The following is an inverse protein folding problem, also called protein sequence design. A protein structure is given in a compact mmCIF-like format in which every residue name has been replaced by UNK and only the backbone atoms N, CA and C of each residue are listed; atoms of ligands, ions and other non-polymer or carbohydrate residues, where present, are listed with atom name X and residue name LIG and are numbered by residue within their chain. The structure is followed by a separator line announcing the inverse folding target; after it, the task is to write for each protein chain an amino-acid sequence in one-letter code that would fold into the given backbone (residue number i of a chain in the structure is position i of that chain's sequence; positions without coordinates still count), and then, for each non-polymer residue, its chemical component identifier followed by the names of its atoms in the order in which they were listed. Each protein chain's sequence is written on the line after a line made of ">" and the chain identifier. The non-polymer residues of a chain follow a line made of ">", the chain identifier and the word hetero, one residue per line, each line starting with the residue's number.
data_IF_234879991187
#
_entry.id   IF_234879991187
#
_cell.length_a   1.000
_cell.length_b   1.000
_cell.length_c   1.000
_cell.angle_alpha   90.00
_cell.angle_beta   90.00
_cell.angle_gamma   90.00
#
_symmetry.space_group_name_H-M   'P 1'
#
loop_
_entity.id
_entity.type
_entity.pdbx_description
1 polymer ?
#
# COMPACT_ATOMS: atom_id res chain seq x y z
N UNK A 1 17.69 -3.34 8.31
CA UNK A 1 17.73 -2.94 6.72
C UNK A 1 16.47 -4.33 6.30
N UNK A 2 15.29 -4.00 5.97
CA UNK A 2 14.35 -4.54 5.19
C UNK A 2 14.74 -5.74 4.52
N UNK A 3 15.22 -6.96 4.16
CA UNK A 3 15.95 -7.22 3.20
C UNK A 3 14.50 -7.67 2.01
N UNK A 4 14.15 -7.02 1.24
CA UNK A 4 13.05 -7.43 0.01
C UNK A 4 13.49 -8.52 -0.72
N UNK A 5 13.33 -9.89 -0.07
CA UNK A 5 13.56 -11.29 -1.18
C UNK A 5 13.28 -10.46 -2.99
N UNK A 6 13.53 -9.99 -3.63
CA UNK A 6 13.69 -9.99 -4.95
C UNK A 6 14.08 -11.53 -5.37
N UNK A 7 12.97 -12.02 -6.38
CA UNK A 7 13.10 -12.90 -7.26
C UNK A 7 14.49 -12.27 -8.63
N UNK A 8 14.93 -14.09 -9.10
CA UNK A 8 15.68 -12.89 -10.48
C UNK A 8 14.54 -13.00 -11.22
N UNK A 9 14.94 -11.77 -12.47
CA UNK A 9 14.13 -10.72 -13.28
C UNK A 9 12.77 -12.29 -14.15
N UNK A 10 13.22 -13.33 -14.04
CA UNK A 10 12.40 -14.15 -14.62
C UNK A 10 11.84 -15.45 -13.92
N UNK A 11 11.63 -15.13 -13.20
CA UNK A 11 10.82 -16.20 -12.18
C UNK A 11 9.37 -15.47 -12.27
N UNK A 12 8.85 -16.06 -12.83
CA UNK A 12 7.07 -16.20 -12.91
C UNK A 12 6.95 -16.20 -11.37
N UNK A 13 6.82 -17.04 -10.64
CA UNK A 13 6.46 -17.30 -9.17
C UNK A 13 7.45 -18.02 -8.31
N UNK A 14 7.05 -17.80 -6.77
CA UNK A 14 8.14 -18.84 -5.90
C UNK A 14 7.67 -18.52 -4.74
N UNK A 15 7.57 -19.47 -3.55
CA UNK A 15 7.23 -19.46 -2.36
C UNK A 15 8.01 -18.56 -1.45
N UNK A 16 7.01 -17.51 -0.89
CA UNK A 16 8.20 -16.55 -0.12
C UNK A 16 7.42 -16.87 1.63
N UNK A 17 8.35 -17.38 2.30
CA UNK A 17 7.96 -17.48 3.74
C UNK A 17 6.78 -18.96 3.69
N UNK A 18 6.71 -19.68 2.57
CA UNK A 18 5.70 -21.47 2.52
C UNK A 18 4.82 -20.23 1.83
N UNK A 19 4.37 -19.25 1.33
CA UNK A 19 3.40 -18.51 0.46
C UNK A 19 3.71 -18.41 -1.06
N UNK A 20 2.79 -18.87 -1.66
CA UNK A 20 3.46 -19.19 -3.31
C UNK A 20 2.91 -17.51 -3.61
N UNK A 21 3.82 -16.88 -3.68
CA UNK A 21 3.50 -15.33 -4.81
C UNK A 21 4.11 -15.47 -6.33
N UNK A 22 3.20 -14.99 -6.83
CA UNK A 22 3.07 -15.00 -8.61
C UNK A 22 3.86 -13.30 -9.00
N UNK A 23 4.43 -13.50 -10.32
CA UNK A 23 4.36 -11.92 -10.96
C UNK A 23 3.16 -11.80 -11.34
N UNK A 24 2.65 -10.51 -11.37
CA UNK A 24 1.31 -10.39 -11.60
C UNK A 24 1.18 -9.04 -12.77
N UNK A 25 1.34 -9.85 -13.82
CA UNK A 25 1.13 -8.98 -15.36
C UNK A 25 -0.86 -9.55 -15.38
N UNK A 26 -1.57 -8.91 -15.63
CA UNK A 26 -2.78 -9.32 -15.76
C UNK A 26 -2.77 -9.27 -17.69
N UNK A 27 -3.14 -10.53 -18.00
CA UNK A 27 -2.78 -10.65 -19.63
C UNK A 27 -4.18 -9.35 -20.08
N UNK A 28 -4.16 -8.06 -21.03
CA UNK A 28 -5.16 -7.82 -21.47
C UNK A 28 -5.18 -5.86 -21.49
N UNK A 29 -4.39 -5.66 -20.46
CA UNK A 29 -4.18 -3.94 -20.61
C UNK A 29 -3.04 -3.75 -19.14
N UNK A 30 -2.09 -3.34 -20.32
CA UNK A 30 -0.93 -3.20 -18.59
C UNK A 30 -0.95 -2.29 -17.91
N UNK A 31 -1.76 -1.87 -16.64
CA UNK A 31 -1.05 -0.74 -16.02
C UNK A 31 0.30 -1.40 -15.10
N UNK A 32 1.45 -0.92 -15.77
CA UNK A 32 2.78 -1.22 -15.28
C UNK A 32 2.45 -0.65 -13.93
N UNK A 33 3.24 -1.41 -13.01
CA UNK A 33 3.48 -1.09 -11.18
C UNK A 33 3.35 0.22 -11.13
N UNK A 34 2.93 1.06 -10.20
CA UNK A 34 4.01 2.44 -10.12
C UNK A 34 5.05 2.11 -9.51
N UNK A 35 6.42 3.22 -10.11
CA UNK A 35 8.10 2.33 -9.64
C UNK A 35 7.64 2.61 -8.41
N UNK A 36 8.94 1.51 -7.81
CA UNK A 36 9.45 1.60 -6.51
C UNK A 36 8.18 0.45 -5.58
N UNK A 37 7.31 -0.09 -6.36
CA UNK A 37 6.70 -1.34 -5.82
C UNK A 37 6.44 -2.52 -6.04
N UNK A 38 6.50 -3.78 -5.66
CA UNK A 38 7.09 -4.50 -6.50
C UNK A 38 5.69 -5.15 -7.37
N UNK A 39 6.30 -5.66 -8.21
CA UNK A 39 5.16 -6.75 -9.30
C UNK A 39 4.63 -7.61 -9.12
N UNK A 40 5.26 -8.37 -7.86
CA UNK A 40 4.47 -9.47 -7.68
C UNK A 40 3.40 -9.63 -6.29
N UNK A 41 2.82 -10.59 -6.31
CA UNK A 41 1.43 -10.99 -5.16
C UNK A 41 1.37 -12.40 -5.27
N UNK A 42 0.77 -12.51 -3.49
CA UNK A 42 0.53 -14.12 -3.32
C UNK A 42 -0.55 -14.58 -4.32
N UNK A 43 -0.69 -15.44 -4.53
CA UNK A 43 -1.58 -16.15 -5.31
C UNK A 43 -2.80 -16.08 -4.05
N UNK A 44 -4.34 -16.10 -4.87
CA UNK A 44 -5.48 -16.19 -4.25
C UNK A 44 -6.08 -17.09 -3.50
N UNK A 45 -5.52 -18.17 -4.05
CA UNK A 45 -5.57 -19.68 -3.37
C UNK A 45 -4.76 -19.77 -1.87
N UNK A 46 -3.60 -18.88 -1.85
CA UNK A 46 -2.59 -19.17 -0.82
C UNK A 46 -2.92 -17.93 0.35
N UNK A 47 -4.06 -16.96 0.12
CA UNK A 47 -4.59 -16.12 1.36
C UNK A 47 -5.45 -16.75 2.28
N UNK A 48 -5.29 -17.93 2.04
CA UNK A 48 -6.14 -18.97 3.62
C UNK A 48 -4.96 -18.86 4.53
N UNK A 49 -3.75 -19.30 3.82
CA UNK A 49 -2.33 -19.70 4.56
C UNK A 49 -2.00 -18.17 5.61
N UNK A 50 -2.17 -17.14 4.52
CA UNK A 50 -1.94 -15.87 5.48
C UNK A 50 -2.93 -15.20 6.30
N UNK A 51 -3.64 -15.80 6.26
CA UNK A 51 -5.23 -15.63 7.21
C UNK A 51 -5.00 -16.03 8.51
N UNK A 52 -5.10 -17.44 8.38
CA UNK A 52 -4.76 -18.72 9.16
C UNK A 52 -3.58 -17.89 10.32
N UNK A 53 -2.41 -17.35 9.61
CA UNK A 53 -1.12 -16.61 10.80
C UNK A 53 -1.85 -15.37 11.69
N UNK A 54 -3.06 -14.75 10.95
CA UNK A 54 -3.51 -13.49 11.71
C UNK A 54 -3.63 -13.43 13.21
N UNK A 55 -4.14 -14.69 13.48
CA UNK A 55 -4.86 -14.91 14.73
C UNK A 55 -3.64 -14.48 15.86
N UNK A 56 -2.40 -15.21 15.61
CA UNK A 56 -1.22 -15.06 17.02
C UNK A 56 -0.35 -13.89 16.48
N UNK A 57 -0.82 -13.23 15.81
CA UNK A 57 0.08 -11.81 14.89
C UNK A 57 -0.91 -10.67 15.09
N UNK A 58 -2.42 -10.67 15.67
CA UNK A 58 -2.92 -9.71 15.81
C UNK A 58 -2.89 -8.66 16.87
N UNK A 59 -2.24 -9.13 18.32
CA UNK A 59 -2.19 -8.37 19.16
C UNK A 59 -0.92 -7.34 18.70
N UNK A 60 0.04 -7.77 18.07
CA UNK A 60 1.72 -7.30 17.52
C UNK A 60 1.44 -6.38 16.68
N UNK A 61 0.54 -6.51 15.63
CA UNK A 61 0.04 -5.42 14.46
C UNK A 61 -0.95 -4.50 15.09
N UNK A 62 -1.78 -4.78 15.86
CA UNK A 62 -2.54 -3.37 16.65
C UNK A 62 -1.21 -2.64 17.73
N UNK A 63 -0.68 -3.39 18.19
CA UNK A 63 0.26 -2.46 19.11
C UNK A 63 1.21 -1.71 18.19
N UNK A 64 1.88 -2.12 17.07
CA UNK A 64 2.15 -2.13 15.88
C UNK A 64 2.04 -0.98 15.45
N UNK A 65 0.61 -1.03 15.06
CA UNK A 65 -0.06 0.27 14.51
C UNK A 65 -0.20 1.66 15.33
N UNK A 66 -0.44 1.15 16.85
CA UNK A 66 -0.68 2.27 17.68
C UNK A 66 0.32 3.16 17.82
N UNK A 67 2.02 2.91 17.38
CA UNK A 67 2.74 3.70 17.23
C UNK A 67 2.78 4.57 16.02
N UNK A 68 1.62 4.51 15.16
CA UNK A 68 1.75 5.58 13.70
C UNK A 68 2.83 5.58 13.05
N UNK A 69 3.23 3.93 12.68
CA UNK A 69 4.27 3.87 11.67
C UNK A 69 4.75 5.03 10.34
N UNK A 70 2.93 5.01 10.20
CA UNK A 70 3.29 5.87 8.91
C UNK A 70 3.82 7.45 8.74
N UNK A 71 3.23 7.76 9.98
CA UNK A 71 4.16 9.12 10.51
C UNK A 71 5.64 9.40 10.43
N UNK A 72 6.43 8.47 10.46
CA UNK A 72 7.95 8.08 10.49
C UNK A 72 7.68 7.49 8.92
N UNK A 73 7.51 6.81 8.04
CA UNK A 73 7.46 6.21 6.90
C UNK A 73 7.18 8.04 6.19
N UNK A 74 6.46 8.82 6.87
CA UNK A 74 5.97 9.90 5.50
C UNK A 74 6.74 10.91 6.01
N UNK A 75 7.82 11.14 7.02
CA UNK A 75 8.92 11.94 7.19
C UNK A 75 10.36 11.54 6.63
N UNK A 76 10.43 10.06 6.40
CA UNK A 76 11.38 9.76 5.92
C UNK A 76 11.19 9.36 4.35
N UNK A 77 10.29 9.87 3.64
CA UNK A 77 10.33 9.93 2.24
C UNK A 77 11.24 10.29 1.45
N UNK A 78 11.13 10.13 -0.10
CA UNK A 78 12.23 10.69 -0.90
C UNK A 78 11.52 12.08 -1.15
N UNK A 79 12.25 13.09 -0.93
CA UNK A 79 11.60 14.47 -1.27
C UNK A 79 11.87 15.21 -2.67
N UNK A 80 13.13 14.08 -3.07
CA UNK A 80 13.59 14.73 -4.29
C UNK A 80 13.14 14.80 -5.66
N UNK A 81 13.08 15.55 -6.31
CA UNK A 81 12.31 15.06 -7.91
C UNK A 81 13.56 15.26 -8.59
N UNK A 82 13.27 14.15 -9.46
CA UNK A 82 14.35 13.57 -10.42
C UNK A 82 14.52 14.12 -11.83
N UNK A 83 13.28 14.49 -12.39
CA UNK A 83 12.67 14.66 -13.99
C UNK A 83 11.73 16.23 -13.97
N UNK A 84 11.81 16.77 -12.81
CA UNK A 84 11.61 18.21 -12.87
C UNK A 84 12.66 19.18 -12.21
N UNK A 85 13.61 20.17 -12.68
CA UNK A 85 13.82 20.94 -12.09
C UNK A 85 13.14 22.06 -10.84
N UNK A 86 13.84 22.53 -9.90
CA UNK A 86 12.88 23.80 -8.90
C UNK A 86 13.12 24.72 -9.96
N UNK A 87 13.72 25.62 -10.49
CA UNK A 87 13.55 26.42 -11.53
C UNK A 87 12.39 26.75 -12.62
N UNK A 88 12.11 25.69 -13.20
CA UNK A 88 11.25 25.17 -14.31
C UNK A 88 9.93 25.09 -13.65
N UNK A 89 9.73 25.05 -12.65
CA UNK A 89 8.49 24.92 -11.70
C UNK A 89 7.89 26.59 -11.12
N UNK A 90 6.84 26.76 -11.51
CA UNK A 90 6.22 28.01 -11.70
C UNK A 90 5.69 28.04 -9.88
N UNK A 91 5.16 29.13 -9.36
CA UNK A 91 4.90 29.20 -7.97
C UNK A 91 3.76 28.57 -7.56
N UNK A 92 2.75 28.67 -8.81
CA UNK A 92 1.08 28.20 -8.82
C UNK A 92 1.51 26.39 -8.64
N UNK A 93 2.22 26.05 -9.61
CA UNK A 93 2.70 24.38 -9.07
C UNK A 93 3.27 24.16 -7.84
N UNK A 94 4.48 24.95 -7.21
CA UNK A 94 4.79 24.73 -6.12
C UNK A 94 3.56 24.93 -5.24
N UNK A 95 2.45 25.67 -5.23
CA UNK A 95 1.63 25.44 -4.19
C UNK A 95 0.23 24.46 -4.22
N UNK A 96 0.17 23.84 -5.08
CA UNK A 96 -0.64 22.69 -5.55
C UNK A 96 0.39 21.47 -4.91
N UNK A 97 1.50 21.70 -5.08
CA UNK A 97 2.37 20.31 -4.62
C UNK A 97 2.51 20.47 -3.54
N UNK A 98 2.44 21.27 -2.71
CA UNK A 98 2.59 21.58 -1.53
C UNK A 98 1.11 20.99 -0.42
N UNK A 99 -0.41 21.75 -1.45
CA UNK A 99 -1.44 21.10 -0.93
C UNK A 99 -1.57 19.50 -0.94
N UNK A 100 -1.09 19.16 -2.40
CA UNK A 100 -0.92 17.72 -2.87
C UNK A 100 0.14 17.10 -1.64
N UNK A 101 0.82 17.13 -0.93
CA UNK A 101 1.68 16.73 -0.12
C UNK A 101 0.86 16.45 1.57
N UNK A 102 0.39 17.89 1.57
CA UNK A 102 -0.80 17.31 3.01
C UNK A 102 -1.25 17.02 3.19
N UNK A 103 -2.14 16.68 1.66
CA UNK A 103 -3.35 15.77 1.76
C UNK A 103 -2.78 14.11 1.55
N UNK A 104 -1.50 13.74 1.64
CA UNK A 104 -0.59 12.57 1.45
C UNK A 104 -0.07 12.93 3.24
N UNK A 105 0.45 13.40 3.65
CA UNK A 105 0.48 13.70 5.41
C UNK A 105 -0.37 13.31 5.80
N UNK A 106 -1.91 13.41 5.98
CA UNK A 106 -2.79 13.84 6.42
C UNK A 106 -3.68 12.26 6.27
N UNK A 107 -3.46 11.47 5.18
CA UNK A 107 -3.86 10.03 4.74
C UNK A 107 -2.45 9.27 4.54
N UNK A 108 -1.43 8.98 5.20
CA UNK A 108 -0.48 8.90 5.32
C UNK A 108 -0.47 7.07 6.11
N UNK A 109 -1.54 6.95 6.69
CA UNK A 109 -2.04 5.64 7.25
C UNK A 109 -2.74 4.83 6.20
N UNK A 110 -3.36 5.00 5.52
CA UNK A 110 -4.04 4.77 4.04
C UNK A 110 -3.07 4.06 2.95
N UNK A 111 -2.06 5.29 2.80
CA UNK A 111 -0.45 5.02 2.09
C UNK A 111 0.00 3.98 2.81
N UNK A 112 0.32 3.66 3.71
CA UNK A 112 0.93 2.64 4.56
C UNK A 112 0.18 1.12 4.76
N UNK A 113 -0.87 1.24 4.78
CA UNK A 113 -1.64 0.09 4.82
C UNK A 113 -2.11 -0.15 3.51
N UNK A 114 -1.68 0.18 2.38
CA UNK A 114 -1.57 -0.24 0.67
C UNK A 114 -0.04 -1.01 0.62
N UNK A 115 0.44 0.05 1.21
CA UNK A 115 1.79 -0.92 0.76
C UNK A 115 2.31 -1.89 1.46
N UNK A 116 1.60 -2.10 2.82
CA UNK A 116 1.98 -2.96 3.87
C UNK A 116 1.32 -4.08 4.40
N UNK A 117 0.83 -4.86 2.88
CA UNK A 117 -0.50 -5.53 3.06
C UNK A 117 -0.66 -6.86 4.17
N UNK A 118 -1.13 -6.96 5.05
CA UNK A 118 -1.30 -8.15 5.82
C UNK A 118 -2.96 -8.61 5.94
N UNK A 119 -2.55 -9.75 5.46
CA UNK A 119 -3.95 -10.75 4.97
C UNK A 119 -4.49 -10.90 7.08
N UNK A 120 -5.87 -9.90 7.19
CA UNK A 120 -6.55 -9.72 8.84
C UNK A 120 -7.59 -11.38 8.17
N UNK A 121 -7.49 -12.24 9.17
CA UNK A 121 -8.49 -13.13 9.52
C UNK A 121 -9.66 -12.54 10.16
N UNK A 122 -10.94 -12.08 9.54
CA UNK A 122 -12.39 -11.54 9.82
C UNK A 122 -13.48 -12.42 9.70
N UNK A 123 -13.47 -13.52 9.66
CA UNK A 123 -14.69 -14.25 9.37
C UNK A 123 -14.33 -15.83 9.19
N UNK A 124 -15.16 -17.04 9.75
CA UNK A 124 -14.37 -18.21 9.43
C UNK A 124 -14.09 -18.54 8.03
N UNK A 125 -13.56 -19.80 7.97
CA UNK A 125 -13.38 -20.70 6.56
C UNK A 125 -14.71 -21.03 6.55
N UNK A 126 -14.95 -22.06 5.24
CA UNK A 126 -16.10 -22.39 4.58
C UNK A 126 -16.30 -23.20 5.18
N UNK A 127 -15.40 -24.10 5.71
CA UNK A 127 -15.22 -25.62 7.06
C UNK A 127 -14.99 -25.47 8.40
N UNK A 128 -14.73 -24.24 8.61
CA UNK A 128 -14.84 -23.79 10.21
C UNK A 128 -15.99 -23.92 10.62
N UNK A 129 -16.36 -24.04 12.00
CA UNK A 129 -17.55 -23.87 12.96
C UNK A 129 -17.37 -22.34 13.08
N UNK A 130 -18.60 -21.62 13.26
CA UNK A 130 -18.69 -20.23 14.03
C UNK A 130 -19.05 -20.11 14.92
N UNK A 131 -19.02 -21.21 15.75
CA UNK A 131 -19.49 -20.97 17.45
C UNK A 131 -19.28 -19.83 18.07
N UNK A 132 -18.48 -19.25 17.86
CA UNK A 132 -18.04 -17.98 18.51
C UNK A 132 -18.29 -17.00 17.57
N UNK A 133 -19.63 -16.14 17.72
CA UNK A 133 -19.64 -14.96 17.49
C UNK A 133 -19.03 -13.46 17.16
N UNK A 134 -18.01 -13.73 18.54
CA UNK A 134 -17.60 -12.65 18.30
C UNK A 134 -15.86 -12.78 18.77
N UNK A 135 -15.66 -13.80 18.25
CA UNK A 135 -14.03 -14.04 17.94
C UNK A 135 -13.51 -13.79 16.85
N UNK A 136 -14.06 -12.77 15.47
CA UNK A 136 -13.78 -12.49 14.90
C UNK A 136 -13.81 -10.67 14.73
N UNK A 137 -14.60 -10.17 15.76
CA UNK A 137 -14.78 -8.75 16.14
C UNK A 137 -14.25 -7.80 15.47
N UNK A 138 -13.22 -7.71 16.93
CA UNK A 138 -12.25 -7.34 16.38
C UNK A 138 -11.44 -6.85 15.19
N UNK A 139 -11.17 -7.99 14.53
CA UNK A 139 -10.40 -8.26 13.12
C UNK A 139 -11.43 -7.56 11.72
N UNK A 140 -13.06 -8.07 11.82
CA UNK A 140 -13.46 -7.60 10.64
C UNK A 140 -14.37 -6.17 11.29
N UNK A 141 -13.81 -5.40 12.48
CA UNK A 141 -13.88 -4.15 12.20
C UNK A 141 -12.95 -3.55 11.69
N UNK A 142 -11.04 -4.09 12.33
CA UNK A 142 -10.04 -3.39 11.36
C UNK A 142 -10.15 -3.56 9.92
N UNK A 143 -10.35 -4.62 9.35
CA UNK A 143 -10.88 -4.98 7.97
C UNK A 143 -11.70 -4.11 7.43
N UNK A 144 -12.90 -3.69 8.20
CA UNK A 144 -13.90 -2.61 7.76
C UNK A 144 -13.47 -1.34 7.67
N UNK A 145 -12.95 -0.69 8.63
CA UNK A 145 -11.93 0.57 8.77
C UNK A 145 -10.99 0.93 7.56
N UNK A 146 -10.33 -0.40 7.50
CA UNK A 146 -8.90 -0.09 6.95
C UNK A 146 -9.63 -0.20 4.75
N UNK A 147 -10.54 -1.32 4.81
CA UNK A 147 -11.26 -1.07 3.42
C UNK A 147 -11.63 0.51 3.16
N UNK A 148 -12.68 0.61 4.30
CA UNK A 148 -13.05 2.54 3.54
C UNK A 148 -12.20 3.45 3.83
N UNK A 149 -10.86 3.63 4.48
CA UNK A 149 -10.01 5.05 4.40
C UNK A 149 -9.35 4.28 2.66
N UNK A 150 -9.19 3.18 2.00
CA UNK A 150 -8.14 2.81 1.20
C UNK A 150 -9.23 3.14 0.21
N UNK A 151 -10.69 2.98 0.00
CA UNK A 151 -11.31 3.42 -1.13
C UNK A 151 -11.71 4.68 -0.89
N UNK A 152 -11.90 5.14 0.13
CA UNK A 152 -11.66 6.45 0.23
C UNK A 152 -10.55 7.74 -0.05
N UNK A 153 -9.26 7.77 0.07
CA UNK A 153 -8.18 8.09 -0.73
C UNK A 153 -7.88 7.38 -1.72
N UNK A 154 -8.17 6.08 -2.35
CA UNK A 154 -8.37 5.89 -3.61
C UNK A 154 -9.44 7.03 -4.89
N UNK A 155 -10.55 7.34 -4.71
CA UNK A 155 -11.05 7.73 -5.23
C UNK A 155 -10.74 9.49 -5.35
N UNK A 156 -10.62 9.81 -4.22
CA UNK A 156 -10.62 11.56 -3.94
C UNK A 156 -8.81 11.64 -4.35
N UNK A 157 -7.97 10.99 -4.33
CA UNK A 157 -6.61 11.15 -5.11
C UNK A 157 -6.49 11.50 -6.36
N UNK A 158 -7.53 10.14 -7.66
CA UNK A 158 -7.37 10.45 -8.70
C UNK A 158 -7.86 11.70 -9.14
N UNK A 159 -9.43 12.21 -7.99
CA UNK A 159 -9.82 12.85 -8.84
C UNK A 159 -9.07 14.41 -8.44
N UNK A 160 -8.09 14.80 -7.45
CA UNK A 160 -7.21 15.29 -7.26
C UNK A 160 -6.29 15.54 -8.30
N UNK A 161 -5.39 14.83 -8.20
CA UNK A 161 -4.34 14.36 -9.81
C UNK A 161 -5.25 15.00 -10.86
N UNK A 162 -6.08 14.66 -11.40
CA UNK A 162 -6.75 15.17 -12.58
C UNK A 162 -7.17 17.05 -12.49
N UNK A 163 -7.84 17.42 -11.30
CA UNK A 163 -7.98 18.82 -10.86
C UNK A 163 -6.92 20.08 -10.82
N UNK A 164 -5.36 19.03 -11.16
CA UNK A 164 -4.47 19.48 -10.64
C UNK A 164 -3.91 19.62 -12.24
N UNK A 165 -3.85 18.55 -12.87
CA UNK A 165 -3.43 18.60 -14.05
C UNK A 165 -4.45 19.80 -14.85
N UNK A 166 -5.43 19.82 -14.99
CA UNK A 166 -6.64 20.59 -15.33
C UNK A 166 -5.97 21.99 -15.35
N UNK A 167 -5.71 22.14 -13.99
CA UNK A 167 -5.18 23.57 -13.48
C UNK A 167 -4.13 24.19 -13.92
N UNK A 168 -3.03 22.77 -15.26
CA UNK A 168 -1.71 23.09 -15.76
C UNK A 168 -0.04 23.00 -14.58
N UNK A 169 -0.32 21.80 -14.12
CA UNK A 169 0.30 21.11 -13.36
C UNK A 169 0.77 19.58 -14.05
N UNK A 170 1.99 19.60 -14.67
CA UNK A 170 2.60 18.50 -15.77
C UNK A 170 2.25 17.28 -14.79
N UNK A 171 1.47 16.81 -15.93
CA UNK A 171 1.48 15.06 -15.77
C UNK A 171 2.38 14.22 -15.40
N UNK A 172 3.49 14.26 -15.92
CA UNK A 172 4.77 14.34 -15.71
C UNK A 172 5.31 14.15 -14.04
N UNK A 173 4.61 15.30 -13.26
CA UNK A 173 4.86 15.82 -12.08
C UNK A 173 4.81 14.49 -11.17
N UNK A 174 3.31 14.04 -11.24
CA UNK A 174 2.93 12.95 -10.59
C UNK A 174 3.72 11.63 -10.67
N UNK A 175 4.89 11.39 -11.65
CA UNK A 175 5.42 10.34 -11.77
C UNK A 175 6.84 10.45 -10.82
N UNK A 176 7.05 11.67 -10.44
CA UNK A 176 8.29 11.75 -9.98
C UNK A 176 8.36 11.07 -8.16
N UNK A 177 9.14 10.42 -8.14
CA UNK A 177 9.32 9.73 -6.91
C UNK A 177 9.15 10.65 -5.59
N UNK A 178 9.20 11.86 -5.61
CA UNK A 178 9.45 12.46 -4.14
C UNK A 178 7.91 13.17 -3.94
N UNK A 179 6.98 12.99 -5.78
CA UNK A 179 5.59 13.21 -4.86
C UNK A 179 4.98 12.48 -4.58
N UNK A 180 5.01 10.79 -4.12
CA UNK A 180 4.79 9.70 -3.72
C UNK A 180 3.13 9.51 -3.80
N UNK A 181 2.77 8.92 -5.05
CA UNK A 181 1.77 8.66 -5.49
C UNK A 181 1.03 7.09 -5.14
N UNK A 182 -0.31 6.97 -4.67
CA UNK A 182 -0.83 5.29 -4.62
C UNK A 182 -0.05 4.38 -5.55
N UNK A 183 0.34 3.22 -4.83
CA UNK A 183 0.49 2.34 -5.96
C UNK A 183 -1.00 2.38 -6.97
N UNK A 184 -0.66 1.93 -8.52
CA UNK A 184 -1.52 0.88 -9.11
C UNK A 184 -1.95 -0.10 -8.62
N UNK A 185 -1.02 -0.99 -8.17
CA UNK A 185 -1.52 -2.13 -7.84
C UNK A 185 -1.33 -2.07 -6.10
N UNK A 186 -2.15 -2.91 -5.45
CA UNK A 186 -1.78 -3.42 -4.11
C UNK A 186 -0.43 -4.29 -4.33
N UNK A 187 0.77 -3.79 -3.55
CA UNK A 187 1.34 -4.51 -3.11
C UNK A 187 1.30 -5.45 -2.48
N UNK A 188 1.31 -6.54 -2.43
CA UNK A 188 1.09 -7.79 -1.30
C UNK A 188 2.76 -8.00 -1.05
N UNK A 189 3.08 -7.34 -0.06
CA UNK A 189 4.20 -7.84 1.45
C UNK A 189 4.64 -7.03 1.72
N UNK A 190 4.98 -6.57 3.24
CA UNK A 190 5.66 -6.25 4.55
C UNK A 190 5.53 -7.04 5.61
N UNK A 191 5.71 -8.18 5.87
CA UNK A 191 5.30 -9.28 7.50
C UNK A 191 5.95 -8.25 8.17
N UNK A 192 5.69 -8.50 9.57
CA UNK A 192 5.76 -7.25 10.47
C UNK A 192 7.44 -7.80 11.30
N UNK A 193 8.79 -7.80 10.67
CA UNK A 193 9.79 -8.82 11.42
C UNK A 193 10.61 -7.82 10.74
N UNK A 194 11.12 -6.24 10.80
CA UNK A 194 12.36 -5.74 11.36
C UNK A 194 12.26 -5.19 12.90
N UNK A 195 13.41 -5.22 13.77
CA UNK A 195 13.51 -4.43 14.67
C UNK A 195 14.01 -2.65 14.22
N UNK A 196 13.39 -1.62 14.82
CA UNK A 196 13.62 -0.54 15.26
C UNK A 196 14.80 0.54 14.10
#
# INVERSE_FOLDING_TARGET
>A
MAMIEVPDPNILSWRRRGILTQYTPRKGDHEYQTPGFPDYSPQKTEIRYLAQRWTAFKGAYIAFRAKKPWKKMFRSRLKELYFHRRADLDAKVWDMLDEYLEYVRDHAEAFWEVLHWFTIKYKPERDEEDDDLDKYSVSAKLYRERAARHESVGRSMEARIRKYISKGVPASLFEEPGVWNTPSRSATFISPTSPL
#
